data_IF_383919367611
#
_entry.id   IF_383919367611
#
_cell.length_a   1.000
_cell.length_b   1.000
_cell.length_c   1.000
_cell.angle_alpha   90.00
_cell.angle_beta   90.00
_cell.angle_gamma   90.00
#
_symmetry.space_group_name_H-M   'P 1'
#
loop_
_entity.id
_entity.type
_entity.pdbx_description
1 polymer ?
#
# COMPACT_ATOMS: atom_id res chain seq x y z
N UNK A 1 -14.48 21.05 -52.91
CA UNK A 1 -15.35 21.90 -52.14
C UNK A 1 -15.93 22.43 -51.21
N UNK A 2 -16.67 23.54 -50.71
CA UNK A 2 -16.64 24.04 -49.71
C UNK A 2 -17.06 23.18 -48.35
N UNK A 3 -18.45 22.25 -48.54
CA UNK A 3 -18.74 21.18 -47.97
C UNK A 3 -18.04 20.01 -47.66
N UNK A 4 -17.36 19.82 -48.82
CA UNK A 4 -16.34 18.27 -48.37
C UNK A 4 -15.47 18.56 -47.52
N UNK A 5 -14.97 20.00 -47.56
CA UNK A 5 -13.43 20.36 -46.51
C UNK A 5 -14.26 20.83 -45.27
N UNK A 6 -15.83 21.29 -44.72
CA UNK A 6 -16.61 21.33 -43.97
C UNK A 6 -16.49 20.04 -43.06
N UNK A 7 -16.94 18.98 -43.90
CA UNK A 7 -17.26 17.64 -43.54
C UNK A 7 -15.95 16.88 -43.06
N UNK A 8 -14.87 17.00 -43.69
CA UNK A 8 -13.53 16.90 -43.11
C UNK A 8 -13.03 17.41 -42.01
N UNK A 9 -13.31 18.50 -41.67
CA UNK A 9 -13.49 18.91 -40.64
C UNK A 9 -13.86 18.96 -39.10
N UNK A 10 -14.86 18.45 -39.40
CA UNK A 10 -16.56 18.11 -38.59
C UNK A 10 -15.74 16.38 -38.51
N UNK A 11 -15.27 15.32 -39.48
CA UNK A 11 -15.13 14.36 -38.86
C UNK A 11 -13.64 14.16 -38.18
N UNK A 12 -12.83 15.18 -38.51
CA UNK A 12 -11.54 15.28 -37.89
C UNK A 12 -11.90 15.92 -36.52
N UNK A 13 -12.69 16.76 -36.33
CA UNK A 13 -13.21 17.55 -34.60
C UNK A 13 -13.75 15.96 -33.57
N UNK A 14 -14.54 15.17 -34.63
CA UNK A 14 -14.89 14.20 -34.21
C UNK A 14 -13.83 12.89 -33.61
N UNK A 15 -13.21 12.63 -34.18
CA UNK A 15 -12.17 11.71 -34.27
C UNK A 15 -11.49 12.03 -33.24
N UNK A 16 -10.77 13.51 -33.00
CA UNK A 16 -10.19 13.95 -32.20
C UNK A 16 -10.96 13.74 -30.63
N UNK A 17 -12.14 13.89 -30.24
CA UNK A 17 -13.23 13.65 -29.25
C UNK A 17 -13.07 12.27 -28.75
N UNK A 18 -13.15 11.58 -29.98
CA UNK A 18 -13.26 10.31 -29.20
C UNK A 18 -12.06 9.49 -28.96
N UNK A 19 -10.67 10.54 -29.62
CA UNK A 19 -9.37 9.82 -29.17
C UNK A 19 -9.10 10.27 -27.72
N UNK A 20 -9.36 11.38 -27.34
CA UNK A 20 -9.13 12.17 -25.96
C UNK A 20 -10.05 11.30 -25.16
N UNK A 21 -11.24 11.37 -25.42
CA UNK A 21 -11.81 10.38 -24.65
C UNK A 21 -11.52 9.08 -24.17
N UNK A 22 -10.99 8.38 -24.91
CA UNK A 22 -10.27 7.08 -24.55
C UNK A 22 -9.43 7.67 -24.16
N UNK A 23 -8.57 8.68 -24.24
CA UNK A 23 -7.17 8.93 -23.14
C UNK A 23 -7.38 9.47 -22.17
N UNK A 24 -8.52 9.95 -21.77
CA UNK A 24 -9.19 10.19 -20.28
C UNK A 24 -9.39 9.32 -19.59
N UNK A 25 -10.70 8.37 -20.43
CA UNK A 25 -10.62 6.93 -19.81
C UNK A 25 -9.86 5.99 -19.28
N UNK A 26 -8.70 5.98 -20.55
CA UNK A 26 -7.43 5.02 -20.35
C UNK A 26 -6.41 5.63 -18.77
N UNK A 27 -6.70 6.88 -18.65
CA UNK A 27 -5.54 7.26 -17.66
C UNK A 27 -6.39 7.44 -16.35
N UNK A 28 -7.51 7.71 -16.48
CA UNK A 28 -8.59 6.95 -15.24
C UNK A 28 -8.56 5.68 -14.86
N UNK A 29 -8.79 5.37 -15.45
CA UNK A 29 -8.31 3.47 -15.18
C UNK A 29 -6.90 3.14 -14.67
N UNK A 30 -5.55 3.74 -14.94
CA UNK A 30 -4.18 3.52 -14.62
C UNK A 30 -4.64 4.29 -13.30
N UNK A 31 -4.58 5.56 -13.16
CA UNK A 31 -4.90 5.96 -11.87
C UNK A 31 -5.57 4.61 -10.69
N UNK A 32 -6.83 4.80 -11.01
CA UNK A 32 -7.53 3.73 -10.35
C UNK A 32 -6.76 2.26 -9.53
N UNK A 33 -6.23 1.50 -10.96
CA UNK A 33 -5.34 0.74 -11.02
C UNK A 33 -3.88 0.75 -9.50
N UNK A 34 -3.27 1.98 -9.97
CA UNK A 34 -2.46 2.32 -9.36
C UNK A 34 -2.55 2.68 -8.15
N UNK A 35 -3.50 3.31 -8.01
CA UNK A 35 -4.22 3.77 -6.09
C UNK A 35 -4.43 2.24 -5.33
N UNK A 36 -5.03 1.45 -6.16
CA UNK A 36 -5.60 0.36 -5.62
C UNK A 36 -3.65 -0.69 -5.65
N UNK A 37 -3.21 -0.78 -6.31
CA UNK A 37 -1.83 -1.50 -6.13
C UNK A 37 -0.76 -0.90 -4.71
N UNK A 38 -1.18 0.68 -4.97
CA UNK A 38 -0.06 1.47 -3.86
C UNK A 38 -0.96 1.10 -2.26
N UNK A 39 -2.19 1.43 -2.08
CA UNK A 39 -3.38 0.52 -1.20
C UNK A 39 -2.71 -1.09 -0.80
N UNK A 40 -2.94 -1.98 -1.58
CA UNK A 40 -2.36 -2.90 -1.19
C UNK A 40 -1.14 -3.22 -0.44
N UNK A 41 -0.34 -2.06 -1.63
CA UNK A 41 1.39 -2.31 -1.17
C UNK A 41 1.64 -1.75 0.34
N UNK A 42 1.00 -0.49 0.86
CA UNK A 42 0.85 -0.29 2.28
C UNK A 42 0.49 -0.95 3.13
N UNK A 43 -0.92 -1.58 3.05
CA UNK A 43 -1.41 -2.64 3.68
C UNK A 43 -0.35 -4.10 4.07
N UNK A 44 0.45 -4.66 3.03
CA UNK A 44 1.64 -5.75 3.49
C UNK A 44 2.55 -5.28 4.13
N UNK A 45 3.12 -3.94 4.14
CA UNK A 45 3.89 -3.15 4.51
C UNK A 45 3.70 -3.19 6.24
N UNK A 46 2.29 -2.01 6.28
CA UNK A 46 1.84 -2.31 7.63
C UNK A 46 1.56 -3.23 8.59
N UNK A 47 0.66 -4.14 8.01
CA UNK A 47 1.28 -6.14 8.06
C UNK A 47 2.25 -6.35 8.74
N UNK A 48 3.30 -6.09 7.92
CA UNK A 48 4.22 -6.57 8.30
C UNK A 48 5.37 -6.25 9.41
N UNK A 49 5.19 -4.68 9.07
CA UNK A 49 5.74 -4.02 10.31
C UNK A 49 5.26 -4.17 11.81
N UNK A 50 3.83 -4.34 12.02
CA UNK A 50 2.85 -4.57 12.97
C UNK A 50 3.26 -6.20 13.57
N UNK A 51 3.64 -7.19 12.41
CA UNK A 51 4.27 -8.99 13.03
C UNK A 51 5.83 -8.48 13.45
N UNK A 52 6.48 -7.75 13.20
CA UNK A 52 7.63 -7.36 13.78
C UNK A 52 7.82 -6.60 14.96
N UNK A 53 7.16 -5.53 14.57
CA UNK A 53 6.98 -4.98 16.01
C UNK A 53 6.37 -6.04 17.47
N UNK A 54 5.33 -6.28 16.96
CA UNK A 54 4.83 -8.38 18.03
C UNK A 54 5.71 -8.61 18.32
N UNK A 55 6.87 -9.60 17.07
CA UNK A 55 7.51 -10.42 18.12
C UNK A 55 8.57 -9.46 18.57
N UNK A 56 8.92 -8.44 18.29
CA UNK A 56 10.11 -7.79 19.55
C UNK A 56 9.47 -7.23 20.87
N UNK A 57 8.52 -7.23 21.05
CA UNK A 57 7.49 -6.77 22.08
C UNK A 57 7.88 -8.11 22.87
N UNK A 58 7.15 -9.29 22.48
CA UNK A 58 6.81 -10.68 23.04
C UNK A 58 8.31 -10.81 23.59
N UNK A 59 9.63 -10.91 22.59
CA UNK A 59 11.20 -10.89 23.02
C UNK A 59 11.40 -10.39 24.24
N UNK A 60 11.06 -8.92 24.32
CA UNK A 60 11.19 -7.62 25.26
C UNK A 60 10.51 -8.61 26.92
N UNK A 61 9.52 -8.92 26.78
CA UNK A 61 8.88 -9.27 27.64
C UNK A 61 9.26 -10.91 27.72
N UNK A 62 9.45 -11.53 26.90
CA UNK A 62 10.35 -13.33 27.81
C UNK A 62 11.77 -12.69 28.53
N UNK A 63 12.39 -11.65 27.92
CA UNK A 63 13.65 -12.02 28.46
C UNK A 63 13.73 -10.95 29.72
N UNK A 64 12.38 -10.41 30.32
CA UNK A 64 12.57 -9.63 31.24
C UNK A 64 11.59 -10.43 32.19
N UNK A 65 11.01 -11.44 31.83
CA UNK A 65 10.70 -12.48 32.61
C UNK A 65 11.39 -13.57 33.15
N UNK A 66 12.30 -13.79 32.18
CA UNK A 66 13.83 -14.76 32.62
C UNK A 66 14.67 -13.52 33.59
N UNK A 67 15.01 -12.78 33.22
CA UNK A 67 15.43 -11.61 34.35
C UNK A 67 14.70 -11.79 35.95
N UNK A 68 13.22 -11.87 35.82
CA UNK A 68 12.66 -11.60 37.08
C UNK A 68 12.93 -13.47 37.56
N UNK A 69 13.07 -14.36 36.99
CA UNK A 69 13.48 -15.26 37.39
C UNK A 69 14.64 -16.08 37.78
N UNK A 70 15.71 -15.39 37.86
CA UNK A 70 17.17 -15.49 37.76
C UNK A 70 17.50 -14.67 38.79
N UNK A 71 16.17 -13.71 39.17
CA UNK A 71 16.46 -12.94 40.43
C UNK A 71 15.84 -13.40 41.73
N UNK A 72 14.66 -13.80 41.80
CA UNK A 72 13.94 -14.65 42.44
C UNK A 72 14.66 -16.30 42.70
N UNK A 73 15.13 -16.67 41.75
CA UNK A 73 15.64 -18.05 42.15
C UNK A 73 17.02 -17.54 43.12
N UNK A 74 18.09 -16.36 42.72
CA UNK A 74 19.00 -15.90 43.46
C UNK A 74 18.60 -15.59 44.67
N UNK A 75 17.43 -14.81 45.02
CA UNK A 75 16.81 -14.59 46.56
C UNK A 75 16.57 -16.02 47.19
N UNK A 76 15.58 -16.69 46.81
CA UNK A 76 15.40 -18.29 46.87
C UNK A 76 16.53 -19.41 47.40
N UNK A 77 18.14 -18.61 46.97
CA UNK A 77 18.73 -19.72 47.28
C UNK A 77 20.01 -18.88 48.39
N UNK A 78 19.76 -17.51 48.57
CA UNK A 78 19.99 -16.95 49.92
C UNK A 78 19.28 -16.98 51.22
N UNK A 79 17.91 -16.96 50.77
CA UNK A 79 16.86 -17.21 52.00
C UNK A 79 17.25 -18.88 53.13
N UNK A 80 18.11 -19.16 51.86
CA UNK A 80 17.89 -21.26 52.37
C UNK A 80 19.24 -20.72 53.16
#
# INVERSE_FOLDING_TARGET
AEETTKKEKEMIIEQSKEEAQKLIATAKKEIETSYETAKNDLKNEVGTLAITLSEKLIQKNLDKKTQEQIVNNYIGSIEK
#
